data_IF_822372133902
#
_entry.id   IF_822372133902
#
_cell.length_a   1.000
_cell.length_b   1.000
_cell.length_c   1.000
_cell.angle_alpha   90.00
_cell.angle_beta   90.00
_cell.angle_gamma   90.00
#
_symmetry.space_group_name_H-M   'P 1'
#
loop_
_entity.id
_entity.type
_entity.pdbx_description
1 polymer ?
#
# COMPACT_ATOMS: atom_id res chain seq x y z
N UNK A 1 36.17 -49.21 -56.03
CA UNK A 1 37.11 -48.25 -54.55
C UNK A 1 36.73 -47.25 -54.35
N UNK A 2 36.19 -46.58 -53.39
CA UNK A 2 35.15 -47.04 -52.38
C UNK A 2 34.55 -45.51 -52.10
N UNK A 3 33.12 -45.10 -51.77
CA UNK A 3 32.32 -44.74 -51.25
C UNK A 3 32.78 -44.32 -49.84
N UNK A 4 33.27 -43.22 -49.29
CA UNK A 4 33.21 -43.15 -47.93
C UNK A 4 32.52 -41.79 -47.59
N UNK A 5 31.56 -41.22 -47.02
CA UNK A 5 30.83 -40.23 -46.72
C UNK A 5 30.52 -40.01 -45.10
N UNK A 6 31.03 -39.85 -44.45
CA UNK A 6 31.13 -39.73 -42.89
C UNK A 6 29.66 -39.20 -42.36
N UNK A 7 29.05 -39.85 -41.51
CA UNK A 7 27.62 -38.86 -40.92
C UNK A 7 28.25 -38.27 -39.62
N UNK A 8 28.34 -36.93 -39.79
CA UNK A 8 28.43 -35.80 -38.91
C UNK A 8 27.59 -34.25 -38.99
N UNK A 9 26.69 -35.02 -38.48
CA UNK A 9 25.38 -34.18 -38.67
C UNK A 9 23.78 -34.28 -37.48
N UNK A 10 24.18 -35.04 -36.76
CA UNK A 10 23.17 -35.48 -36.16
C UNK A 10 23.39 -34.98 -34.28
N UNK A 11 24.65 -35.08 -34.09
CA UNK A 11 24.87 -34.95 -32.40
C UNK A 11 24.92 -33.14 -32.52
N UNK A 12 24.88 -31.92 -32.54
CA UNK A 12 24.70 -30.52 -32.77
C UNK A 12 23.46 -30.23 -31.94
N UNK A 13 21.93 -30.88 -32.80
CA UNK A 13 20.85 -30.27 -32.59
C UNK A 13 20.04 -30.22 -31.15
N UNK A 14 20.96 -31.94 -30.65
CA UNK A 14 20.11 -32.31 -29.12
C UNK A 14 20.68 -31.25 -28.13
N UNK A 15 21.79 -31.06 -28.52
CA UNK A 15 22.61 -30.29 -27.23
C UNK A 15 21.82 -29.01 -27.11
N UNK A 16 21.68 -28.09 -28.23
CA UNK A 16 21.25 -26.70 -28.40
C UNK A 16 19.58 -26.87 -27.66
N UNK A 17 18.72 -27.88 -28.14
CA UNK A 17 17.48 -27.72 -27.54
C UNK A 17 17.52 -27.92 -26.03
N UNK A 18 18.52 -28.96 -25.41
CA UNK A 18 18.63 -29.17 -24.21
C UNK A 18 19.25 -28.09 -23.11
N UNK A 19 20.09 -27.23 -23.81
CA UNK A 19 20.51 -25.83 -23.01
C UNK A 19 19.33 -24.99 -23.36
N UNK A 20 18.48 -24.47 -23.90
CA UNK A 20 17.24 -23.82 -23.96
C UNK A 20 16.23 -24.06 -22.99
N UNK A 21 15.85 -25.61 -22.43
CA UNK A 21 15.32 -26.08 -21.36
C UNK A 21 15.43 -25.79 -20.52
N UNK A 22 16.95 -25.84 -20.14
CA UNK A 22 17.65 -26.04 -18.95
C UNK A 22 18.09 -23.96 -18.38
N UNK A 23 17.52 -23.55 -19.53
CA UNK A 23 18.01 -22.09 -18.94
C UNK A 23 16.38 -21.10 -18.97
N UNK A 24 15.61 -22.13 -19.27
CA UNK A 24 14.30 -21.66 -19.00
C UNK A 24 13.48 -22.08 -17.77
N UNK A 25 14.28 -22.69 -16.87
CA UNK A 25 14.17 -23.48 -15.88
C UNK A 25 14.51 -22.50 -14.56
N UNK A 26 15.29 -21.67 -14.95
CA UNK A 26 15.90 -20.70 -13.96
C UNK A 26 15.36 -19.30 -13.50
N UNK A 27 14.53 -19.02 -14.11
CA UNK A 27 13.54 -17.81 -13.65
C UNK A 27 12.47 -18.31 -12.44
N UNK A 28 13.43 -18.88 -11.87
CA UNK A 28 12.40 -18.80 -10.21
C UNK A 28 11.91 -16.94 -10.16
N UNK A 29 10.48 -17.07 -10.76
CA UNK A 29 9.83 -15.99 -10.56
C UNK A 29 9.78 -15.36 -9.01
N UNK A 30 10.78 -14.58 -8.99
CA UNK A 30 10.55 -14.28 -7.51
C UNK A 30 9.32 -13.06 -6.95
N UNK A 31 8.87 -13.91 -6.45
CA UNK A 31 7.67 -13.61 -6.05
C UNK A 31 7.71 -12.90 -4.57
N UNK A 32 7.46 -11.70 -5.09
CA UNK A 32 7.31 -10.50 -4.08
C UNK A 32 6.99 -10.59 -2.88
N UNK A 33 7.58 -10.81 -2.12
CA UNK A 33 7.82 -10.86 -0.91
C UNK A 33 6.32 -10.72 -0.55
N UNK A 34 5.19 -11.10 0.38
CA UNK A 34 4.10 -10.43 1.31
C UNK A 34 4.02 -9.38 1.72
N UNK A 35 3.65 -8.45 1.46
CA UNK A 35 3.70 -7.32 2.15
C UNK A 35 3.76 -7.30 3.53
N UNK A 36 4.77 -7.20 3.97
CA UNK A 36 5.15 -7.24 5.54
C UNK A 36 4.78 -6.17 6.43
N UNK A 37 3.33 -6.30 7.09
CA UNK A 37 3.32 -5.49 7.96
C UNK A 37 2.12 -4.09 7.62
N UNK A 38 1.27 -4.76 6.23
CA UNK A 38 0.36 -3.93 6.47
C UNK A 38 -0.82 -4.07 7.86
N UNK A 39 -1.08 -3.83 8.37
CA UNK A 39 -2.04 -3.64 9.21
C UNK A 39 -3.72 -3.50 8.37
N UNK A 40 -3.80 -3.51 7.11
CA UNK A 40 -4.97 -3.63 6.54
C UNK A 40 -5.25 -4.96 5.57
N UNK A 41 -4.27 -6.11 5.99
CA UNK A 41 -3.93 -7.37 5.54
C UNK A 41 -4.48 -8.24 6.95
N UNK A 42 -4.84 -8.98 6.80
CA UNK A 42 -5.36 -10.12 7.68
C UNK A 42 -4.22 -10.84 7.89
N UNK A 43 -3.88 -11.33 8.94
CA UNK A 43 -2.57 -12.08 8.97
C UNK A 43 -3.00 -13.79 8.90
N UNK A 44 -1.85 -14.76 7.90
CA UNK A 44 -2.46 -15.98 7.70
C UNK A 44 -2.90 -16.35 8.45
N UNK A 45 -3.57 -17.51 7.93
CA UNK A 45 -4.47 -18.79 9.08
C UNK A 45 -3.18 -19.42 10.26
N UNK A 46 -2.46 -19.71 9.88
CA UNK A 46 -0.48 -20.54 10.50
C UNK A 46 -0.60 -19.29 11.55
N UNK A 47 -0.80 -17.92 11.18
CA UNK A 47 -0.27 -16.57 12.50
C UNK A 47 -0.90 -16.49 13.40
N UNK A 48 -2.91 -16.58 12.49
CA UNK A 48 -3.91 -16.81 13.87
C UNK A 48 -3.72 -17.56 14.81
N UNK A 49 -3.34 -18.75 13.91
CA UNK A 49 -3.50 -20.02 15.55
C UNK A 49 -2.40 -20.16 16.02
N UNK A 50 -1.45 -18.95 16.10
CA UNK A 50 -0.18 -19.04 16.84
C UNK A 50 -0.32 -18.00 17.83
N UNK A 51 -0.85 -17.14 17.44
CA UNK A 51 -1.57 -16.18 18.41
C UNK A 51 -2.78 -16.28 19.60
N UNK A 52 -3.19 -17.50 19.59
CA UNK A 52 -3.99 -18.27 20.26
C UNK A 52 -3.82 -19.29 21.52
N UNK A 53 -2.30 -19.47 21.24
CA UNK A 53 -1.56 -19.92 22.42
C UNK A 53 -1.47 -19.55 23.37
N UNK A 54 -1.47 -18.08 23.18
CA UNK A 54 -1.50 -17.11 24.66
C UNK A 54 -2.42 -16.67 25.59
N UNK A 55 -3.88 -17.22 24.68
CA UNK A 55 -5.15 -16.50 25.08
C UNK A 55 -6.07 -18.17 25.78
N UNK A 56 -6.56 -17.98 26.91
CA UNK A 56 -7.21 -19.01 27.40
C UNK A 56 -8.52 -19.33 27.00
N UNK A 57 -9.22 -20.33 28.21
CA UNK A 57 -10.40 -20.93 27.53
C UNK A 57 -11.83 -19.52 26.83
N UNK A 58 -12.47 -20.15 25.68
CA UNK A 58 -13.36 -19.80 25.19
C UNK A 58 -14.50 -20.49 25.10
N UNK A 59 -15.65 -19.99 25.99
CA UNK A 59 -17.27 -20.36 26.06
C UNK A 59 -18.18 -20.85 24.87
N UNK A 60 -19.01 -21.79 24.81
CA UNK A 60 -19.47 -22.35 23.11
C UNK A 60 -20.66 -21.36 22.94
N UNK A 61 -20.39 -20.59 22.28
CA UNK A 61 -21.31 -19.55 21.30
C UNK A 61 -21.36 -18.68 20.51
N UNK A 62 -20.04 -17.82 20.90
CA UNK A 62 -19.73 -17.48 20.06
C UNK A 62 -19.11 -17.51 18.02
N UNK A 63 -19.13 -16.87 17.52
CA UNK A 63 -18.12 -16.61 16.72
C UNK A 63 -16.64 -16.61 16.89
N UNK A 64 -15.72 -17.53 16.11
CA UNK A 64 -14.60 -17.73 16.41
C UNK A 64 -13.72 -16.62 15.06
N UNK A 65 -12.29 -15.98 15.62
CA UNK A 65 -11.10 -15.75 14.89
C UNK A 65 -11.12 -16.31 13.54
N UNK A 66 -10.98 -17.78 13.51
CA UNK A 66 -10.85 -18.33 12.23
C UNK A 66 -12.49 -18.42 11.45
N UNK A 67 -13.64 -17.90 11.72
CA UNK A 67 -14.52 -17.69 11.00
C UNK A 67 -14.67 -16.55 10.51
N UNK A 68 -14.30 -15.40 11.04
CA UNK A 68 -15.06 -14.25 11.06
C UNK A 68 -13.21 -12.86 10.56
N UNK A 69 -12.30 -13.41 10.52
CA UNK A 69 -11.12 -12.92 10.62
C UNK A 69 -10.54 -12.04 12.23
N UNK A 70 -11.74 -10.97 12.36
CA UNK A 70 -11.76 -10.04 13.29
C UNK A 70 -13.24 -10.18 14.24
N UNK A 71 -13.28 -10.52 15.75
CA UNK A 71 -14.42 -11.22 15.90
C UNK A 71 -15.17 -9.69 17.33
N UNK A 72 -14.36 -8.68 17.09
CA UNK A 72 -14.64 -7.94 17.45
C UNK A 72 -15.52 -6.92 16.80
N UNK A 73 -15.43 -6.61 15.67
CA UNK A 73 -16.43 -5.73 14.72
C UNK A 73 -17.61 -7.24 14.71
N UNK A 74 -17.21 -7.97 14.52
CA UNK A 74 -18.64 -8.81 14.22
C UNK A 74 -19.99 -8.72 14.92
N UNK A 75 -20.98 -8.60 13.48
CA UNK A 75 -22.58 -8.04 13.80
C UNK A 75 -22.60 -6.36 14.81
N UNK A 76 -21.54 -5.67 14.31
CA UNK A 76 -21.55 -3.96 14.71
C UNK A 76 -22.15 -3.53 13.25
N UNK A 77 -22.73 -1.74 13.46
CA UNK A 77 -23.06 -1.41 12.57
C UNK A 77 -22.40 -0.63 11.67
N UNK A 78 -21.89 -0.45 10.64
CA UNK A 78 -20.91 0.25 9.52
C UNK A 78 -21.40 2.26 10.03
N UNK A 79 -20.47 2.71 10.68
CA UNK A 79 -20.39 4.14 10.71
C UNK A 79 -19.87 4.80 9.83
N UNK A 80 -20.42 5.73 9.27
CA UNK A 80 -19.39 6.80 7.87
C UNK A 80 -19.01 7.89 9.18
N UNK A 81 -17.53 7.93 9.51
CA UNK A 81 -16.94 9.11 10.33
C UNK A 81 -16.15 9.88 9.71
N UNK A 82 -16.14 10.30 8.31
CA UNK A 82 -16.14 11.64 7.90
C UNK A 82 -15.29 11.22 5.98
N UNK A 83 -14.94 12.45 5.95
CA UNK A 83 -14.36 12.41 4.47
C UNK A 83 -13.81 13.63 4.35
N UNK A 84 -12.70 13.44 3.47
CA UNK A 84 -11.41 14.52 2.94
C UNK A 84 -10.90 14.27 1.79
N UNK A 85 -9.81 15.20 1.08
CA UNK A 85 -9.74 14.92 -0.04
C UNK A 85 -8.30 15.93 -0.47
N UNK A 86 -7.04 15.41 -0.45
CA UNK A 86 -6.06 16.00 -0.72
C UNK A 86 -5.69 16.63 -2.43
N UNK A 87 -5.66 17.05 -2.75
CA UNK A 87 -4.54 17.75 -4.19
C UNK A 87 -3.45 17.99 -3.99
N UNK A 88 -2.52 17.48 -5.11
CA UNK A 88 -1.53 17.25 -5.46
C UNK A 88 -0.94 17.49 -7.10
N UNK A 89 0.02 18.04 -7.21
CA UNK A 89 0.35 18.60 -8.38
C UNK A 89 1.44 17.85 -9.08
N UNK A 90 1.86 17.09 -9.79
CA UNK A 90 3.49 16.89 -10.35
C UNK A 90 3.47 17.84 -11.78
N UNK A 91 4.02 18.80 -11.77
CA UNK A 91 4.44 19.88 -13.09
C UNK A 91 5.72 19.68 -13.49
N UNK A 92 5.95 20.24 -14.36
CA UNK A 92 7.29 20.86 -14.96
C UNK A 92 8.50 21.78 -13.78
N UNK A 93 7.14 23.26 -13.48
CA UNK A 93 7.48 23.61 -12.29
C UNK A 93 6.17 24.12 -11.30
N UNK A 94 6.56 24.49 -10.16
CA UNK A 94 5.67 24.46 -9.41
C UNK A 94 5.89 25.90 -8.11
N UNK A 95 4.83 26.52 -8.67
CA UNK A 95 4.77 27.94 -8.53
C UNK A 95 5.05 28.32 -6.65
N UNK A 96 5.70 28.83 -6.24
CA UNK A 96 5.98 28.91 -4.34
C UNK A 96 5.00 29.83 -3.84
N UNK A 97 3.68 30.76 -4.70
CA UNK A 97 3.21 31.00 -4.30
C UNK A 97 1.39 30.17 -4.18
N UNK A 98 1.24 29.45 -4.82
CA UNK A 98 0.36 28.45 -4.72
C UNK A 98 0.70 27.65 -3.16
N UNK A 99 -0.23 27.56 -2.84
CA UNK A 99 -0.23 26.37 -1.31
C UNK A 99 -0.15 25.13 -1.61
N UNK A 100 -0.82 24.47 -2.65
CA UNK A 100 -0.86 23.53 -3.25
C UNK A 100 0.12 22.52 -3.12
N UNK A 101 0.25 21.10 -2.64
CA UNK A 101 1.19 20.44 -2.84
C UNK A 101 1.68 20.30 -3.95
N UNK A 102 3.00 20.64 -4.47
CA UNK A 102 3.53 20.54 -5.93
C UNK A 102 5.05 19.50 -5.47
N UNK A 103 4.90 18.73 -6.53
CA UNK A 103 6.48 18.18 -6.99
C UNK A 103 6.46 18.82 -7.96
N UNK A 104 8.13 19.56 -8.69
CA UNK A 104 8.87 19.61 -9.97
C UNK A 104 9.19 18.25 -10.51
N UNK A 105 8.75 18.30 -11.78
CA UNK A 105 9.21 17.13 -12.52
C UNK A 105 10.62 17.10 -12.88
N UNK A 106 11.42 15.92 -12.63
CA UNK A 106 12.63 16.27 -13.31
C UNK A 106 12.45 16.26 -15.23
N UNK A 107 13.40 16.67 -16.04
CA UNK A 107 13.05 16.51 -17.46
C UNK A 107 13.74 14.90 -17.65
N UNK A 108 12.56 14.81 -18.42
CA UNK A 108 12.63 13.40 -19.13
C UNK A 108 14.18 12.54 -19.73
N UNK A 109 14.59 11.83 -19.65
CA UNK A 109 14.33 10.54 -19.10
C UNK A 109 14.38 10.50 -17.29
N UNK A 110 14.84 11.45 -16.88
CA UNK A 110 14.89 11.40 -15.41
C UNK A 110 13.75 10.75 -14.90
N UNK A 111 13.83 10.13 -13.45
CA UNK A 111 12.94 9.66 -12.70
C UNK A 111 12.48 10.89 -11.45
N UNK A 112 11.37 11.22 -11.49
CA UNK A 112 10.98 12.10 -10.09
C UNK A 112 10.45 11.43 -9.03
N UNK A 113 11.04 11.47 -7.85
CA UNK A 113 10.56 11.00 -6.44
C UNK A 113 10.09 12.18 -6.12
N UNK A 114 8.89 11.66 -5.38
CA UNK A 114 8.07 12.81 -4.62
C UNK A 114 7.52 11.95 -3.13
N UNK A 115 7.22 12.44 -2.43
CA UNK A 115 7.04 12.55 -0.26
C UNK A 115 6.36 13.33 -0.16
N UNK A 116 5.13 13.25 -0.03
CA UNK A 116 4.13 14.50 0.62
C UNK A 116 3.44 13.80 1.95
N UNK A 117 3.84 14.38 3.17
CA UNK A 117 3.04 13.89 4.38
C UNK A 117 2.03 14.77 4.85
N UNK A 118 1.53 14.60 5.16
CA UNK A 118 -0.15 15.14 6.19
C UNK A 118 -0.82 15.71 5.21
N UNK A 119 -0.94 15.62 3.82
CA UNK A 119 -1.76 16.28 3.01
C UNK A 119 -3.01 16.80 2.94
N UNK A 120 -3.96 15.77 3.95
CA UNK A 120 -5.24 15.84 4.41
C UNK A 120 -5.39 15.15 5.95
N UNK A 121 -6.00 15.82 6.68
CA UNK A 121 -6.20 15.14 8.22
C UNK A 121 -7.58 15.18 8.63
N UNK A 122 -8.41 14.34 8.83
CA UNK A 122 -9.72 14.08 9.72
C UNK A 122 -9.57 13.34 11.07
N UNK A 123 -9.74 14.43 12.09
CA UNK A 123 -9.95 14.71 13.55
C UNK A 123 -11.44 13.80 13.45
N UNK A 124 -11.15 12.54 14.61
CA UNK A 124 -11.66 11.91 15.28
C UNK A 124 -12.73 11.98 16.70
N UNK A 125 -13.43 12.21 16.98
CA UNK A 125 -14.08 12.52 18.45
C UNK A 125 -13.47 11.07 18.88
N UNK A 126 -13.43 10.90 20.79
CA UNK A 126 -13.68 10.15 21.01
C UNK A 126 -14.60 9.37 21.28
N UNK A 127 -14.45 7.91 21.29
CA UNK A 127 -15.74 6.73 20.73
C UNK A 127 -16.27 7.11 19.38
N UNK A 128 -15.16 7.66 18.45
CA UNK A 128 -15.95 7.52 17.17
C UNK A 128 -16.36 6.09 16.87
N UNK A 129 -15.72 5.17 17.24
CA UNK A 129 -15.86 3.79 16.35
C UNK A 129 -15.55 2.98 17.93
N UNK A 130 -16.17 1.59 17.82
CA UNK A 130 -15.92 0.24 19.39
C UNK A 130 -14.46 -0.10 18.65
N UNK A 131 -14.20 -0.95 17.78
CA UNK A 131 -13.39 -1.51 17.56
C UNK A 131 -12.29 -1.49 15.99
N UNK A 132 -13.07 -1.21 15.36
CA UNK A 132 -12.36 -0.70 14.02
C UNK A 132 -12.21 0.70 13.24
N UNK A 133 -11.22 0.75 12.51
CA UNK A 133 -11.11 1.98 11.66
C UNK A 133 -11.12 1.33 10.26
N UNK A 134 -11.36 1.80 9.33
CA UNK A 134 -11.85 1.29 7.63
C UNK A 134 -11.50 2.50 6.92
N UNK A 135 -10.60 2.67 5.80
CA UNK A 135 -10.69 3.68 4.64
C UNK A 135 -11.69 3.06 3.57
N UNK A 136 -12.05 4.23 2.66
CA UNK A 136 -12.32 4.24 1.72
C UNK A 136 -11.68 5.10 0.80
N UNK A 137 -10.69 4.65 -0.11
CA UNK A 137 -9.97 5.92 -1.18
C UNK A 137 -10.37 5.44 -2.23
N UNK A 138 -10.04 7.04 -2.75
CA UNK A 138 -10.52 6.77 -4.47
C UNK A 138 -10.07 8.19 -4.87
N UNK A 139 -8.47 7.44 -5.43
CA UNK A 139 -7.83 8.31 -6.28
C UNK A 139 -8.50 8.82 -7.55
N UNK A 140 -8.42 9.93 -8.34
CA UNK A 140 -8.67 10.35 -9.38
C UNK A 140 -7.21 11.16 -9.81
N UNK A 141 -6.78 10.22 -10.91
CA UNK A 141 -5.67 10.72 -11.34
C UNK A 141 -5.83 11.09 -12.39
N UNK A 142 -5.27 12.64 -13.18
CA UNK A 142 -5.20 12.88 -14.65
C UNK A 142 -4.13 12.92 -14.84
N UNK A 143 -3.48 12.33 -15.89
CA UNK A 143 -1.66 12.59 -16.11
C UNK A 143 -1.37 12.64 -17.51
N UNK A 144 -0.72 13.46 -17.86
CA UNK A 144 -0.31 13.77 -19.10
C UNK A 144 1.21 12.80 -19.47
N UNK A 145 0.83 11.53 -19.77
CA UNK A 145 2.22 10.97 -20.53
C UNK A 145 2.97 11.51 -22.19
N UNK A 146 4.66 11.66 -21.77
CA UNK A 146 4.80 12.58 -22.78
C UNK A 146 6.17 11.97 -23.02
N UNK A 147 6.46 10.77 -24.60
CA UNK A 147 8.34 10.67 -24.67
C UNK A 147 8.40 11.57 -25.91
N UNK A 148 9.04 12.61 -25.37
CA UNK A 148 10.31 13.43 -25.91
C UNK A 148 11.25 13.08 -26.37
N UNK A 149 11.88 11.33 -26.41
CA UNK A 149 12.58 10.74 -26.59
C UNK A 149 12.55 10.16 -28.23
N UNK A 150 14.05 10.36 -29.06
CA UNK A 150 13.87 9.12 -30.39
C UNK A 150 13.36 7.88 -30.42
N UNK A 151 13.60 7.17 -28.72
CA UNK A 151 13.12 5.97 -28.99
C UNK A 151 11.84 5.06 -28.16
N UNK A 152 10.89 4.28 -28.34
CA UNK A 152 10.12 3.96 -27.45
C UNK A 152 10.34 4.22 -26.15
N UNK A 153 9.55 4.02 -25.01
CA UNK A 153 9.68 3.99 -23.99
C UNK A 153 8.26 3.79 -22.91
N UNK A 154 8.58 3.28 -21.56
CA UNK A 154 7.57 3.41 -20.84
C UNK A 154 7.34 4.20 -19.87
N UNK A 155 6.50 4.65 -19.49
CA UNK A 155 5.99 6.24 -18.73
C UNK A 155 5.71 4.83 -17.43
N UNK A 156 5.76 5.96 -16.44
CA UNK A 156 5.62 5.16 -15.20
C UNK A 156 5.12 6.22 -14.01
N UNK A 157 4.22 5.78 -13.09
CA UNK A 157 3.71 6.71 -12.21
C UNK A 157 3.70 5.79 -11.16
N UNK A 158 4.17 5.61 -10.36
CA UNK A 158 3.51 4.79 -8.58
C UNK A 158 3.11 5.49 -7.71
N UNK A 159 2.26 5.24 -6.96
CA UNK A 159 1.67 5.87 -6.28
C UNK A 159 1.91 5.00 -4.91
N UNK A 160 1.87 5.48 -3.73
CA UNK A 160 2.20 4.31 -2.48
C UNK A 160 1.34 5.11 -1.27
N UNK A 161 0.22 5.14 -0.73
CA UNK A 161 -0.53 6.14 0.01
C UNK A 161 -0.03 5.35 1.71
N UNK A 162 0.07 6.07 2.64
CA UNK A 162 -0.12 5.47 3.73
C UNK A 162 -1.16 6.55 4.79
N UNK A 163 -0.98 5.71 5.91
CA UNK A 163 -2.05 6.89 6.86
C UNK A 163 -1.21 6.45 8.31
N UNK A 164 -0.97 8.51 8.71
CA UNK A 164 -0.31 8.41 9.81
C UNK A 164 -1.22 8.53 11.24
N UNK A 165 -1.36 7.78 12.13
CA UNK A 165 -2.60 7.65 13.13
C UNK A 165 -2.08 8.38 14.44
N UNK A 166 -2.98 9.09 14.83
CA UNK A 166 -2.14 9.97 16.11
C UNK A 166 -3.20 9.91 17.35
N UNK A 167 -3.12 9.22 18.53
CA UNK A 167 -3.57 8.87 19.39
C UNK A 167 -2.73 9.08 20.72
N UNK A 168 -3.29 9.82 21.76
CA UNK A 168 -2.84 10.19 22.93
C UNK A 168 -2.66 8.50 23.57
N UNK A 169 -2.82 7.27 23.49
CA UNK A 169 -2.40 6.34 24.34
C UNK A 169 -1.11 5.79 23.84
N UNK A 170 -0.99 6.44 22.22
CA UNK A 170 0.87 5.97 22.11
C UNK A 170 1.41 6.82 22.96
N UNK A 171 1.29 7.93 23.33
CA UNK A 171 2.07 8.74 23.95
C UNK A 171 2.86 8.18 24.94
N UNK A 172 2.75 6.81 25.43
CA UNK A 172 3.63 6.03 26.62
C UNK A 172 4.44 5.88 26.44
N UNK A 173 5.69 6.38 27.09
CA UNK A 173 7.21 5.70 26.36
C UNK A 173 7.34 4.42 26.18
N UNK A 174 6.57 3.85 27.49
CA UNK A 174 6.50 2.23 27.26
C UNK A 174 6.33 0.98 26.26
N UNK A 175 5.40 1.80 25.32
CA UNK A 175 4.58 1.49 24.42
C UNK A 175 5.90 0.98 22.98
N UNK A 176 6.45 0.58 22.64
CA UNK A 176 7.51 0.11 21.81
C UNK A 176 6.71 -0.20 20.01
N UNK A 177 7.07 0.57 19.42
CA UNK A 177 6.79 0.47 18.03
C UNK A 177 7.30 -0.82 17.75
N UNK A 178 6.92 -2.11 17.17
CA UNK A 178 8.02 -2.88 17.03
C UNK A 178 8.26 -3.02 15.47
N UNK A 179 8.13 -1.84 14.53
CA UNK A 179 8.97 -1.85 13.49
C UNK A 179 10.33 -1.15 13.10
N UNK A 180 10.30 -0.56 14.08
CA UNK A 180 11.33 0.75 14.82
C UNK A 180 11.86 0.47 15.77
N UNK A 181 11.78 0.01 16.55
CA UNK A 181 12.32 -0.85 17.99
C UNK A 181 12.26 0.97 19.25
N UNK A 182 11.59 1.92 18.54
CA UNK A 182 11.62 3.27 19.53
C UNK A 182 10.11 3.00 19.67
N UNK A 183 10.15 3.78 21.13
CA UNK A 183 8.01 4.37 21.19
C UNK A 183 7.58 4.76 20.27
N UNK A 184 6.52 4.89 20.54
CA UNK A 184 5.19 5.50 19.01
C UNK A 184 5.37 6.58 19.23
N UNK A 185 5.73 7.50 19.99
CA UNK A 185 5.66 8.99 20.68
C UNK A 185 4.39 9.33 19.88
N UNK A 186 3.09 9.46 20.21
CA UNK A 186 1.62 9.88 19.71
C UNK A 186 1.00 9.34 18.78
N UNK A 187 2.41 8.71 17.68
CA UNK A 187 1.66 8.01 16.43
C UNK A 187 1.97 6.70 16.01
N UNK A 188 1.23 6.10 15.17
CA UNK A 188 1.88 4.59 14.38
C UNK A 188 1.72 4.93 12.44
N UNK A 189 2.54 4.64 12.20
CA UNK A 189 2.32 4.51 10.38
C UNK A 189 1.84 3.30 10.05
N UNK A 190 0.64 3.16 9.20
CA UNK A 190 0.11 2.10 8.73
C UNK A 190 0.28 1.90 7.09
N UNK A 191 0.27 1.10 6.51
CA UNK A 191 0.17 1.00 4.85
C UNK A 191 -0.67 0.91 4.53
N UNK A 192 -1.26 1.18 3.47
CA UNK A 192 -2.60 1.19 2.90
C UNK A 192 -2.79 0.23 1.17
N UNK A 193 -3.06 -1.06 1.06
CA UNK A 193 -3.82 -2.07 0.06
C UNK A 193 -3.55 -1.17 -1.15
N UNK A 194 -3.80 -0.02 -1.01
CA UNK A 194 -4.18 1.09 -2.29
C UNK A 194 -2.91 1.45 -2.83
N UNK A 195 -2.09 0.70 -3.07
CA UNK A 195 -0.67 1.70 -3.95
C UNK A 195 -0.89 1.08 -5.26
N UNK A 196 -0.50 1.83 -6.10
CA UNK A 196 -0.70 1.56 -7.60
C UNK A 196 0.71 1.83 -8.41
N UNK A 197 0.35 1.20 -9.39
CA UNK A 197 1.58 1.55 -10.60
C UNK A 197 1.06 1.78 -11.61
N UNK A 198 0.93 2.16 -12.34
CA UNK A 198 0.86 2.56 -14.00
C UNK A 198 1.89 2.70 -14.88
N UNK A 199 1.84 1.46 -15.98
CA UNK A 199 3.02 1.53 -17.32
C UNK A 199 2.25 1.52 -18.19
N UNK A 200 2.49 2.09 -19.11
CA UNK A 200 1.88 2.99 -20.20
C UNK A 200 3.12 3.20 -21.34
N UNK A 201 3.25 1.88 -22.46
CA UNK A 201 4.13 1.98 -23.44
C UNK A 201 3.92 3.28 -24.69
N UNK A 202 5.16 3.98 -24.62
CA UNK A 202 5.01 4.84 -25.87
C UNK A 202 5.80 4.75 -26.58
N UNK A 203 5.27 5.64 -27.84
CA UNK A 203 6.50 5.40 -29.14
C UNK A 203 6.66 6.76 -29.24
N UNK A 204 8.16 6.74 -29.72
CA UNK A 204 8.57 8.39 -29.94
C UNK A 204 7.85 9.65 -30.52
N UNK A 205 7.83 10.89 -29.97
CA UNK A 205 7.40 11.83 -30.01
C UNK A 205 5.37 11.86 -29.42
N UNK A 206 4.91 10.83 -28.63
CA UNK A 206 3.96 10.79 -28.33
C UNK A 206 3.48 11.43 -27.44
N UNK A 207 2.55 12.14 -26.68
CA UNK A 207 1.91 12.73 -25.86
C UNK A 207 0.02 12.67 -25.50
N UNK A 208 0.23 11.99 -24.38
CA UNK A 208 -1.74 12.19 -24.46
C UNK A 208 -1.80 12.25 -23.01
N UNK A 209 -3.06 12.57 -22.70
CA UNK A 209 -3.65 12.48 -21.21
C UNK A 209 -4.31 11.63 -21.00
N UNK A 210 -4.64 10.46 -20.12
CA UNK A 210 -5.20 9.61 -19.25
C UNK A 210 -5.94 10.28 -17.99
N UNK A 211 -7.15 9.54 -17.92
CA UNK A 211 -8.31 9.98 -16.45
C UNK A 211 -8.15 8.74 -15.99
N UNK A 212 -7.73 8.11 -14.55
CA UNK A 212 -7.92 7.42 -14.50
C UNK A 212 -8.83 7.33 -12.97
N UNK A 213 -9.61 6.93 -12.72
CA UNK A 213 -10.51 6.75 -11.43
C UNK A 213 -10.68 5.38 -10.75
N UNK A 214 -10.65 4.96 -9.57
CA UNK A 214 -10.39 3.84 -8.77
C UNK A 214 -10.99 3.92 -7.62
N UNK A 215 -11.55 3.15 -7.15
CA UNK A 215 -11.65 3.29 -5.76
C UNK A 215 -11.58 1.81 -4.71
N UNK A 216 -10.84 2.24 -3.50
CA UNK A 216 -10.28 0.57 -2.75
C UNK A 216 -10.80 1.14 -1.52
N UNK A 217 -11.62 0.08 -0.78
CA UNK A 217 -11.40 -0.50 0.57
C UNK A 217 -10.43 -0.70 1.28
N UNK A 218 -10.77 -0.60 2.30
CA UNK A 218 -9.57 -1.22 3.35
C UNK A 218 -10.21 -2.78 3.24
N UNK A 219 -9.05 -3.79 3.47
CA UNK A 219 -9.21 -5.24 3.80
C UNK A 219 -9.67 -5.91 5.06
N UNK A 220 -8.65 -5.31 5.84
CA UNK A 220 -8.96 -5.91 7.62
C UNK A 220 -9.34 -4.32 8.20
N UNK A 221 -9.49 -3.60 7.64
CA UNK A 221 -9.04 -2.30 8.56
C UNK A 221 -7.74 -1.75 8.64
N UNK A 222 -7.51 -0.33 8.76
CA UNK A 222 -5.63 0.20 8.75
C UNK A 222 -5.74 0.30 10.62
N UNK A 223 -6.87 0.09 11.34
CA UNK A 223 -6.60 -0.49 12.92
C UNK A 223 -7.39 -0.90 13.58
N UNK A 224 -6.99 -1.94 14.26
CA UNK A 224 -8.57 -2.78 15.08
C UNK A 224 -7.97 -3.24 15.72
N UNK A 225 -9.10 -3.41 17.17
CA UNK A 225 -8.46 -3.63 18.27
C UNK A 225 -7.63 -4.91 18.41
N UNK A 226 -7.87 -5.86 17.62
CA UNK A 226 -6.94 -7.39 17.79
C UNK A 226 -5.69 -6.74 17.14
N UNK A 227 -5.64 -5.64 16.03
CA UNK A 227 -4.01 -5.35 15.87
C UNK A 227 -3.56 -4.76 16.57
N UNK A 228 -4.04 -3.84 17.19
CA UNK A 228 -3.33 -3.48 18.32
C UNK A 228 -2.83 -4.06 19.11
N UNK A 229 -3.24 -5.21 19.36
CA UNK A 229 -2.78 -6.32 20.85
C UNK A 229 -1.42 -7.12 19.86
N UNK A 230 -2.42 -7.64 19.05
CA UNK A 230 -1.38 -9.15 18.41
C UNK A 230 -0.12 -8.24 17.50
N UNK A 231 -0.22 -7.15 16.50
CA UNK A 231 0.97 -6.63 15.53
C UNK A 231 1.71 -5.91 16.53
N UNK A 232 0.74 -4.73 17.39
CA UNK A 232 1.66 -3.97 18.01
C UNK A 232 1.70 -3.71 19.55
N UNK A 233 1.49 -4.72 20.07
CA UNK A 233 1.73 -5.80 21.36
C UNK A 233 1.29 -4.38 22.13
N UNK A 234 0.23 -3.84 22.18
CA UNK A 234 -0.82 -3.19 23.35
C UNK A 234 -1.36 -4.36 24.14
N UNK A 235 -1.69 -3.63 25.32
CA UNK A 235 -2.25 -4.42 26.31
C UNK A 235 -3.77 -4.29 25.72
N UNK A 236 -4.81 -5.75 26.14
CA UNK A 236 -6.10 -5.63 25.91
C UNK A 236 -7.03 -3.66 26.44
N UNK A 237 -6.40 -3.68 28.11
CA UNK A 237 -6.57 -2.25 28.36
C UNK A 237 -6.34 -1.18 27.39
N UNK A 238 -5.14 -1.04 27.26
CA UNK A 238 -4.58 0.22 26.44
C UNK A 238 -5.29 0.01 24.58
N UNK A 239 -5.65 -1.16 24.04
CA UNK A 239 -6.00 -1.19 22.95
C UNK A 239 -7.71 -1.08 23.43
N UNK A 240 -8.53 -1.17 23.94
CA UNK A 240 -9.52 -0.54 24.50
C UNK A 240 -9.50 0.60 24.98
N UNK A 241 -8.64 1.49 25.36
CA UNK A 241 -8.50 2.57 25.66
C UNK A 241 -8.22 3.65 24.38
N UNK A 242 -7.74 3.22 23.39
CA UNK A 242 -7.74 3.72 22.21
C UNK A 242 -8.61 4.41 21.40
N UNK A 243 -9.96 3.77 21.59
CA UNK A 243 -11.02 3.70 20.98
C UNK A 243 -11.75 4.96 21.57
N UNK A 244 -11.18 4.91 22.82
CA UNK A 244 -12.42 5.79 23.95
C UNK A 244 -11.47 7.42 23.97
N UNK A 245 -10.51 7.36 23.37
CA UNK A 245 -9.66 8.98 22.98
C UNK A 245 -9.69 8.75 21.68
N UNK A 246 -9.98 10.52 21.55
CA UNK A 246 -9.52 10.99 20.37
C UNK A 246 -8.72 10.69 19.18
N UNK A 247 -8.69 10.52 17.82
CA UNK A 247 -7.84 9.83 17.13
C UNK A 247 -7.29 10.91 15.97
N UNK A 248 -6.25 11.25 15.14
CA UNK A 248 -6.63 12.21 14.42
C UNK A 248 -5.81 11.43 12.81
N UNK A 249 -6.41 11.08 11.86
CA UNK A 249 -5.70 10.69 10.96
C UNK A 249 -5.60 10.97 9.74
N UNK A 250 -4.29 11.14 9.02
CA UNK A 250 -3.09 11.74 8.49
C UNK A 250 -3.11 11.36 7.06
N UNK A 251 -3.36 11.66 5.76
CA UNK A 251 -2.87 10.74 4.65
C UNK A 251 -1.62 11.57 4.01
N UNK A 252 -0.55 10.31 3.90
CA UNK A 252 0.71 10.68 3.20
C UNK A 252 0.74 10.22 2.11
N UNK A 253 0.89 10.74 0.73
CA UNK A 253 1.17 9.89 -0.44
C UNK A 253 2.70 10.23 -0.87
N UNK A 254 3.43 9.26 -0.94
CA UNK A 254 4.87 9.11 -1.70
C UNK A 254 4.96 8.35 -2.54
N UNK A 255 6.11 8.26 -3.75
CA UNK A 255 5.65 7.35 -5.16
C UNK A 255 6.61 8.30 -6.14
N UNK A 256 7.04 7.93 -7.09
CA UNK A 256 7.76 8.38 -8.51
C UNK A 256 7.14 8.26 -9.87
N UNK A 257 7.09 9.48 -10.65
CA UNK A 257 6.78 9.69 -12.00
C UNK A 257 8.08 9.53 -13.14
N UNK A 258 8.03 8.78 -13.86
CA UNK A 258 9.05 8.99 -15.14
C UNK A 258 8.22 9.39 -16.90
N UNK A 259 8.70 10.11 -17.50
CA UNK A 259 7.53 10.78 -18.81
C UNK A 259 6.17 11.17 -18.41
N UNK A 260 6.18 11.71 -17.31
CA UNK A 260 5.16 12.39 -16.80
C UNK A 260 5.26 13.70 -17.55
N UNK A 261 4.69 14.69 -18.10
CA UNK A 261 4.59 15.86 -18.30
C UNK A 261 3.93 16.66 -17.20
N UNK A 262 2.77 16.29 -17.09
CA UNK A 262 2.02 16.68 -15.30
C UNK A 262 1.05 15.58 -15.06
N UNK A 263 0.97 15.48 -13.50
CA UNK A 263 -0.01 14.99 -13.38
C UNK A 263 -0.92 16.13 -12.23
N UNK A 264 -2.47 15.61 -12.31
CA UNK A 264 -2.82 16.10 -11.43
C UNK A 264 -3.56 14.72 -10.45
N UNK A 265 -3.71 14.76 -9.06
CA UNK A 265 -3.53 13.51 -7.96
C UNK A 265 -4.52 14.06 -7.40
N UNK A 266 -5.91 13.74 -7.34
CA UNK A 266 -7.22 13.75 -6.19
C UNK A 266 -7.45 12.65 -5.58
N UNK A 267 -6.89 12.73 -4.62
CA UNK A 267 -7.27 11.79 -3.33
C UNK A 267 -8.21 12.29 -2.13
N UNK A 268 -9.50 11.77 -2.46
CA UNK A 268 -10.39 11.04 -1.67
C UNK A 268 -10.87 10.22 -0.60
N UNK A 269 -10.20 10.67 0.66
CA UNK A 269 -10.06 9.85 1.81
C UNK A 269 -11.40 10.07 2.91
N UNK A 270 -12.28 9.02 3.20
CA UNK A 270 -13.20 8.59 4.11
C UNK A 270 -13.13 7.66 4.65
N UNK A 271 -13.03 7.92 6.04
CA UNK A 271 -13.12 6.85 7.26
C UNK A 271 -14.29 6.51 7.88
N UNK A 272 -14.55 4.66 8.01
CA UNK A 272 -15.32 4.41 8.31
C UNK A 272 -15.13 3.04 9.95
N UNK A 273 -15.90 3.39 10.31
CA UNK A 273 -15.71 2.60 11.65
C UNK A 273 -17.21 1.33 12.00
N UNK A 274 -16.90 1.19 13.12
CA UNK A 274 -18.03 0.03 13.85
C UNK A 274 -18.83 0.91 15.17
#
# INVERSE_FOLDING_TARGET
>A
MSRLVKPLAVAGLALAVAALVLAASSVRATRPAPEAGNADLLPPPAQLRLSRASSGPVAPASVTVDQVGDVDSFGRNLRWLGVTNAFITLAPTCDPTDPTPCQALSPSPASTAFDFTDTVRIELPKKATNSLFCYWFSPVLTVNWQNATASPVVGRLVINPTLTVENPVLDDPALIDPGTGAPFGGRLETGMTSSERFEVPMAPGVAFTERTRDSAVCIAGFITRRNLIDGYGLTPAQADEFFKKPTTVKLNVRGSAQHVGFASLVFGLRIIGD
#
